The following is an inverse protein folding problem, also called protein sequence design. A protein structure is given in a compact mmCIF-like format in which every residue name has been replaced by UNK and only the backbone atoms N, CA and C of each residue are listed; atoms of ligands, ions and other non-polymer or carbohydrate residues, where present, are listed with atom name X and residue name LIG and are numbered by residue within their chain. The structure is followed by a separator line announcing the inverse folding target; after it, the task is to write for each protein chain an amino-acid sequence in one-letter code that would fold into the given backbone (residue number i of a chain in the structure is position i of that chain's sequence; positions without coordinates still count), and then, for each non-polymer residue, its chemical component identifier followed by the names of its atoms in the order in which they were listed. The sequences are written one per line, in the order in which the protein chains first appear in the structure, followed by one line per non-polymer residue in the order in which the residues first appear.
data_IF_644998212657
#
_entry.id   IF_644998212657
#
_cell.length_a   1.000
_cell.length_b   1.000
_cell.length_c   1.000
_cell.angle_alpha   90.00
_cell.angle_beta   90.00
_cell.angle_gamma   90.00
#
_symmetry.space_group_name_H-M   'P 1'
#
loop_
_entity.id
_entity.type
_entity.pdbx_description
1 polymer ?
#
# COMPACT_ATOMS: atom_id res chain seq x y z
N UNK A 1 -18.19 -8.13 13.84
CA UNK A 1 -17.68 -9.78 13.29
C UNK A 1 -16.84 -9.53 12.05
N UNK A 2 -15.99 -10.07 12.33
CA UNK A 2 -14.76 -10.09 10.72
C UNK A 2 -15.47 -11.39 9.87
N UNK A 3 -16.37 -10.55 8.90
CA UNK A 3 -16.69 -11.75 7.91
C UNK A 3 -15.66 -12.49 7.67
N UNK A 4 -15.66 -13.80 7.58
CA UNK A 4 -15.46 -15.04 6.98
C UNK A 4 -15.15 -15.04 5.48
N UNK A 5 -14.96 -14.06 4.69
CA UNK A 5 -14.60 -14.17 3.40
C UNK A 5 -13.84 -14.92 3.49
N UNK A 6 -14.32 -16.26 2.17
CA UNK A 6 -13.58 -17.26 1.84
C UNK A 6 -13.09 -16.56 0.56
N UNK A 7 -11.69 -16.21 0.78
CA UNK A 7 -11.02 -15.50 -0.78
C UNK A 7 -10.15 -16.71 -1.38
N UNK A 8 -10.47 -16.91 -2.81
CA UNK A 8 -9.81 -17.52 -3.47
C UNK A 8 -8.93 -16.81 -4.20
N UNK A 9 -7.82 -17.54 -4.54
CA UNK A 9 -6.85 -16.99 -5.99
C UNK A 9 -7.27 -16.85 -7.23
N UNK A 10 -8.71 -16.32 -7.27
CA UNK A 10 -8.78 -16.15 -8.97
C UNK A 10 -8.41 -16.54 -10.01
N UNK A 11 -7.45 -15.33 -10.65
CA UNK A 11 -6.57 -15.18 -11.38
C UNK A 11 -4.76 -14.81 -11.21
N UNK A 12 -5.02 -14.76 -9.80
CA UNK A 12 -3.47 -14.35 -9.25
C UNK A 12 -2.17 -15.61 -8.94
N UNK A 13 -1.26 -15.33 -9.69
CA UNK A 13 -0.40 -16.53 -9.86
C UNK A 13 1.13 -16.51 -8.64
N UNK A 14 0.85 -15.38 -7.93
CA UNK A 14 1.74 -15.24 -7.31
C UNK A 14 2.60 -16.11 -6.49
N UNK A 15 1.76 -17.14 -6.51
CA UNK A 15 2.39 -18.74 -5.62
C UNK A 15 3.43 -19.08 -6.64
N UNK A 16 3.48 -19.17 -8.26
CA UNK A 16 4.52 -19.13 -8.75
C UNK A 16 5.66 -18.67 -9.21
N UNK A 17 5.01 -17.60 -8.49
CA UNK A 17 6.85 -16.16 -8.57
C UNK A 17 7.38 -16.14 -7.45
N UNK A 18 6.80 -16.17 -6.36
CA UNK A 18 7.45 -15.47 -5.12
C UNK A 18 8.53 -16.44 -4.39
N UNK A 19 8.00 -17.75 -4.10
CA UNK A 19 8.66 -18.34 -3.47
C UNK A 19 10.20 -19.61 -4.62
N UNK A 20 11.24 -19.33 -4.08
CA UNK A 20 11.90 -20.46 -4.69
C UNK A 20 11.76 -22.02 -4.31
N UNK A 21 11.61 -22.53 -5.83
CA UNK A 21 10.95 -24.44 -5.72
C UNK A 21 12.50 -25.08 -6.13
N UNK A 22 12.91 -25.85 -5.54
CA UNK A 22 14.29 -26.69 -5.03
C UNK A 22 13.63 -27.38 -6.64
N UNK A 23 12.48 -28.02 -6.18
CA UNK A 23 12.79 -29.38 -7.33
C UNK A 23 11.96 -29.47 -8.63
N UNK A 24 11.95 -27.92 -8.53
CA UNK A 24 11.44 -27.25 -10.14
C UNK A 24 13.04 -26.44 -10.92
N UNK A 25 13.97 -26.46 -9.95
CA UNK A 25 14.77 -25.48 -10.02
C UNK A 25 14.96 -23.64 -10.40
N UNK A 26 13.62 -23.29 -9.53
CA UNK A 26 12.88 -22.05 -10.08
C UNK A 26 13.66 -21.09 -8.84
N UNK A 27 13.96 -20.25 -8.91
CA UNK A 27 14.87 -19.25 -8.05
C UNK A 27 13.67 -18.31 -7.94
N UNK A 28 13.71 -17.66 -6.22
CA UNK A 28 12.70 -16.74 -5.73
C UNK A 28 12.47 -15.67 -6.29
N UNK A 29 11.12 -15.19 -7.07
CA UNK A 29 10.79 -13.84 -7.66
C UNK A 29 10.76 -14.00 -9.22
N UNK A 30 11.22 -15.47 -9.50
CA UNK A 30 11.29 -15.65 -11.01
C UNK A 30 9.86 -16.51 -11.25
N UNK A 31 9.31 -15.79 -12.51
CA UNK A 31 7.77 -16.99 -13.20
C UNK A 31 8.63 -18.35 -13.25
N UNK A 32 7.93 -19.14 -12.72
CA UNK A 32 7.64 -20.79 -13.05
C UNK A 32 7.66 -21.47 -14.33
N UNK A 33 8.12 -22.07 -15.22
CA UNK A 33 7.90 -22.45 -16.37
C UNK A 33 7.03 -23.16 -16.62
N UNK A 34 5.96 -23.44 -15.36
CA UNK A 34 4.30 -24.30 -16.02
C UNK A 34 4.13 -23.31 -15.55
N UNK A 35 3.92 -22.17 -15.24
CA UNK A 35 2.96 -21.12 -14.98
C UNK A 35 2.63 -19.62 -15.96
N UNK A 36 1.79 -20.12 -16.56
CA UNK A 36 1.03 -18.97 -17.24
C UNK A 36 0.42 -17.34 -16.41
N UNK A 37 0.97 -16.57 -16.32
CA UNK A 37 1.00 -15.26 -14.79
C UNK A 37 -0.49 -14.95 -15.50
N UNK A 38 -1.71 -15.06 -14.52
CA UNK A 38 -2.76 -14.77 -14.97
C UNK A 38 -3.79 -15.91 -15.34
N UNK A 39 -3.27 -16.76 -15.52
CA UNK A 39 -4.00 -17.96 -16.34
C UNK A 39 -3.83 -19.17 -15.20
N UNK A 40 -2.81 -19.33 -14.35
CA UNK A 40 -2.66 -20.91 -13.63
C UNK A 40 -1.35 -21.22 -13.90
N UNK A 41 -0.98 -22.53 -12.76
CA UNK A 41 -0.33 -23.27 -14.07
C UNK A 41 -0.96 -24.38 -13.83
N UNK A 42 0.22 -24.99 -14.91
CA UNK A 42 -0.18 -25.99 -16.06
C UNK A 42 0.29 -27.34 -14.93
N UNK A 43 0.99 -27.93 -14.05
CA UNK A 43 0.95 -28.80 -13.34
C UNK A 43 0.24 -28.39 -12.45
N UNK A 44 -0.65 -28.47 -11.86
CA UNK A 44 -1.26 -27.85 -10.29
C UNK A 44 -1.98 -29.48 -9.54
N UNK A 45 -1.88 -29.76 -10.88
CA UNK A 45 -2.61 -31.61 -9.65
C UNK A 45 -1.78 -32.55 -9.56
N UNK A 46 -0.17 -32.12 -9.77
CA UNK A 46 1.12 -32.57 -9.76
C UNK A 46 2.33 -31.78 -9.37
N UNK A 47 1.90 -31.07 -8.33
CA UNK A 47 2.84 -29.68 -8.22
C UNK A 47 4.08 -30.33 -7.06
N UNK A 48 5.07 -29.91 -6.84
CA UNK A 48 5.50 -30.60 -5.75
C UNK A 48 5.32 -29.93 -4.57
N UNK A 49 5.63 -30.76 -3.45
CA UNK A 49 5.42 -30.40 -1.87
C UNK A 49 5.73 -28.98 -1.94
N UNK A 50 6.59 -28.17 -1.94
CA UNK A 50 6.61 -26.67 -1.61
C UNK A 50 6.03 -25.94 -2.20
N UNK A 51 5.13 -26.28 -3.38
CA UNK A 51 4.05 -25.57 -4.12
C UNK A 51 2.70 -25.83 -3.27
N UNK A 52 2.40 -26.87 -3.16
CA UNK A 52 1.28 -27.34 -1.86
C UNK A 52 1.05 -26.82 -0.48
N UNK A 53 2.35 -26.82 0.04
CA UNK A 53 2.44 -26.16 1.20
C UNK A 53 2.46 -24.50 1.21
N UNK A 54 2.57 -24.05 0.16
CA UNK A 54 2.90 -22.47 -0.06
C UNK A 54 1.28 -21.78 0.69
N UNK A 55 1.13 -21.18 1.47
CA UNK A 55 -0.05 -20.27 2.47
C UNK A 55 0.24 -19.04 1.86
N UNK A 56 -0.90 -18.67 0.84
CA UNK A 56 -0.38 -16.91 0.25
C UNK A 56 -1.32 -16.61 1.93
N UNK A 57 -0.11 -15.71 2.50
CA UNK A 57 -1.06 -14.72 3.45
C UNK A 57 -2.20 -13.91 3.67
N UNK A 58 -2.41 -13.59 2.00
CA UNK A 58 -3.83 -12.61 1.72
C UNK A 58 -5.14 -14.14 2.15
N UNK A 59 -5.28 -15.30 1.56
CA UNK A 59 -5.98 -16.21 1.83
C UNK A 59 -5.96 -16.23 2.63
N UNK A 60 -5.31 -16.65 3.69
CA UNK A 60 -5.42 -17.24 5.07
C UNK A 60 -5.65 -15.92 6.32
N UNK A 61 -5.07 -15.14 6.18
CA UNK A 61 -5.04 -13.99 6.72
C UNK A 61 -6.07 -12.91 6.57
N UNK A 62 -7.09 -13.13 7.48
CA UNK A 62 -8.44 -12.17 7.76
C UNK A 62 -8.38 -10.69 7.65
N UNK A 63 -7.18 -10.53 8.46
CA UNK A 63 -6.98 -8.92 8.94
C UNK A 63 -6.35 -8.56 7.40
N UNK A 64 -6.36 -9.02 6.63
CA UNK A 64 -5.43 -8.50 5.31
C UNK A 64 -7.01 -8.52 3.95
N UNK A 65 -7.45 -7.55 4.10
CA UNK A 65 -8.82 -7.57 3.28
C UNK A 65 -8.12 -6.78 1.62
N UNK A 66 -9.59 -6.59 1.21
CA UNK A 66 -8.86 -5.97 -0.48
C UNK A 66 -8.72 -4.65 -0.11
N UNK A 67 -9.00 -3.80 0.83
CA UNK A 67 -8.50 -2.49 1.33
C UNK A 67 -7.29 -2.44 1.36
N UNK A 68 -6.29 -3.23 1.88
CA UNK A 68 -4.85 -2.73 1.82
C UNK A 68 -4.25 -3.00 0.53
N UNK A 69 -5.24 -3.66 -0.35
CA UNK A 69 -4.40 -3.47 -1.79
C UNK A 69 -4.37 -2.39 -2.63
N UNK A 70 -3.35 -1.37 -2.53
CA UNK A 70 -3.35 -0.24 -3.36
C UNK A 70 -3.40 -0.79 -5.08
N UNK A 71 -2.83 -1.84 -5.26
CA UNK A 71 -3.76 -1.87 -6.61
C UNK A 71 -5.26 -2.41 -7.30
N UNK A 72 -6.06 -2.44 -6.34
CA UNK A 72 -7.61 -2.10 -6.47
C UNK A 72 -7.68 -0.72 -7.38
N UNK A 73 -6.77 0.48 -7.34
CA UNK A 73 -7.68 1.86 -7.77
C UNK A 73 -6.46 2.47 -8.03
N UNK A 74 -6.76 3.62 -9.30
CA UNK A 74 -5.84 4.16 -10.10
C UNK A 74 -5.26 5.60 -8.89
N UNK A 75 -6.13 5.84 -8.87
CA UNK A 75 -6.31 7.50 -8.15
C UNK A 75 -5.09 7.69 -7.67
N UNK A 76 -4.17 8.76 -7.96
CA UNK A 76 -3.11 9.57 -7.32
C UNK A 76 -3.68 10.77 -6.20
N UNK A 77 -3.10 10.97 -5.16
CA UNK A 77 -3.50 12.10 -4.34
C UNK A 77 -4.77 11.79 -3.64
N UNK A 78 -5.64 10.75 -3.64
CA UNK A 78 -6.64 9.80 -3.36
C UNK A 78 -7.16 8.80 -2.33
N UNK A 79 -6.49 9.82 -0.98
CA UNK A 79 -6.72 8.96 0.60
C UNK A 79 -7.70 7.99 0.22
N UNK A 80 -7.16 6.52 0.70
CA UNK A 80 -8.73 5.65 1.14
C UNK A 80 -8.69 5.16 2.37
N UNK A 81 -9.85 5.20 3.24
CA UNK A 81 -9.58 4.64 4.41
C UNK A 81 -9.91 3.19 4.10
N UNK A 82 -9.17 3.06 5.03
CA UNK A 82 -9.02 1.38 5.33
C UNK A 82 -10.21 0.58 6.61
N UNK A 83 -9.65 1.74 7.95
CA UNK A 83 -10.58 1.51 9.16
C UNK A 83 -10.04 2.95 9.80
N UNK A 84 -10.63 2.56 11.13
CA UNK A 84 -10.93 3.92 11.93
C UNK A 84 -10.44 3.03 13.16
N UNK A 85 -9.74 3.97 13.93
CA UNK A 85 -8.79 3.76 15.59
C UNK A 85 -9.20 5.18 16.11
N UNK A 86 -9.23 5.37 17.60
CA UNK A 86 -9.39 6.43 18.42
C UNK A 86 -9.79 7.24 17.45
N UNK A 87 -11.10 7.30 16.94
CA UNK A 87 -11.31 8.55 16.08
C UNK A 87 -10.13 9.17 15.21
N UNK A 88 -8.91 8.38 14.54
CA UNK A 88 -8.05 8.22 14.01
C UNK A 88 -8.43 7.19 12.37
N UNK A 89 -8.42 8.26 11.24
CA UNK A 89 -8.21 7.18 10.00
C UNK A 89 -6.90 6.90 9.71
N UNK A 90 -7.49 4.97 9.45
CA UNK A 90 -6.02 4.68 8.80
C UNK A 90 -5.71 4.63 7.32
N UNK A 91 -4.94 5.23 6.63
CA UNK A 91 -5.33 5.68 5.55
C UNK A 91 -4.19 4.81 4.76
N UNK A 92 -4.55 4.63 3.42
CA UNK A 92 -3.92 3.73 2.35
C UNK A 92 -3.94 5.06 0.51
N UNK A 93 -2.53 5.69 0.27
CA UNK A 93 -2.59 6.62 -1.11
C UNK A 93 -1.63 6.13 -1.66
N UNK A 94 -1.96 6.03 -2.88
CA UNK A 94 -0.57 6.12 -4.20
C UNK A 94 -0.33 7.81 -4.50
N UNK A 95 0.96 7.93 -4.84
CA UNK A 95 1.19 10.07 -5.32
C UNK A 95 2.48 9.51 -6.30
N UNK A 96 2.23 10.36 -6.52
CA UNK A 96 3.20 10.59 -7.81
C UNK A 96 3.25 12.04 -8.20
N UNK A 97 4.37 12.66 -9.06
CA UNK A 97 4.80 14.26 -8.81
C UNK A 97 4.17 14.89 -7.69
N UNK A 98 4.58 16.21 -7.53
CA UNK A 98 4.50 17.20 -6.68
C UNK A 98 3.06 17.45 -6.18
N UNK A 99 2.97 16.96 -4.61
CA UNK A 99 1.71 18.04 -4.34
C UNK A 99 1.68 19.49 -4.16
N UNK A 100 0.74 20.17 -3.04
CA UNK A 100 0.73 21.71 -3.25
C UNK A 100 1.85 21.94 -1.34
N UNK A 101 2.38 22.69 -2.11
CA UNK A 101 2.72 23.13 -0.45
C UNK A 101 1.84 23.73 0.74
N UNK A 102 1.57 22.82 1.70
CA UNK A 102 0.49 23.11 2.41
C UNK A 102 0.80 23.33 3.88
N UNK A 103 0.42 23.41 4.96
CA UNK A 103 0.11 22.89 6.40
C UNK A 103 -1.04 22.93 7.25
N UNK A 104 -0.79 22.19 7.52
CA UNK A 104 -2.15 21.57 9.41
C UNK A 104 -1.84 22.05 10.19
N UNK A 105 -2.87 23.39 10.92
CA UNK A 105 -2.89 24.28 12.11
C UNK A 105 -3.26 23.72 13.11
N UNK A 106 -4.21 22.55 13.38
CA UNK A 106 -4.08 22.27 14.21
C UNK A 106 -3.73 20.33 14.55
N UNK A 107 -3.20 19.93 13.52
CA UNK A 107 -2.87 18.33 13.24
C UNK A 107 -1.32 18.14 13.23
N UNK A 108 -0.48 17.06 13.71
CA UNK A 108 0.20 16.47 13.03
C UNK A 108 0.20 16.17 11.55
N UNK A 109 1.38 15.83 10.87
CA UNK A 109 1.03 15.17 9.69
C UNK A 109 1.63 13.61 9.50
N UNK A 110 1.18 12.37 9.57
CA UNK A 110 1.83 11.28 9.51
C UNK A 110 2.21 10.67 7.85
N UNK A 111 3.74 10.22 7.35
CA UNK A 111 3.87 9.93 6.27
C UNK A 111 4.59 8.21 6.77
N UNK A 112 4.00 7.11 6.31
CA UNK A 112 5.20 6.12 6.52
C UNK A 112 5.44 5.56 5.04
N UNK A 113 6.52 5.11 4.07
CA UNK A 113 6.67 4.55 2.99
C UNK A 113 6.34 3.50 2.98
N UNK A 114 5.27 2.81 2.49
CA UNK A 114 5.10 1.35 1.91
C UNK A 114 5.73 0.65 0.93
N UNK A 115 5.96 2.06 -0.72
CA UNK A 115 6.53 1.54 -1.56
C UNK A 115 7.43 2.95 -2.56
N UNK A 116 8.81 2.85 -2.81
CA UNK A 116 8.85 3.66 -3.56
C UNK A 116 9.79 4.97 -2.76
N UNK A 117 10.11 6.39 -2.77
CA UNK A 117 10.92 7.52 -2.17
C UNK A 117 10.22 8.20 -2.07
N UNK A 118 9.79 8.99 -0.96
CA UNK A 118 9.22 10.23 -0.75
C UNK A 118 10.19 10.98 -0.39
N UNK A 119 10.09 12.46 -1.10
CA UNK A 119 10.93 13.48 -0.18
C UNK A 119 9.80 14.74 0.28
N UNK A 120 9.97 15.09 1.60
CA UNK A 120 9.08 16.08 1.99
C UNK A 120 9.99 17.22 2.08
N UNK A 121 9.62 17.63 1.59
CA UNK A 121 10.02 19.29 1.25
C UNK A 121 10.08 20.14 2.61
N UNK A 122 10.56 20.43 3.31
CA UNK A 122 10.17 21.76 4.52
C UNK A 122 10.95 23.13 4.08
N UNK A 123 10.50 24.22 4.30
CA UNK A 123 11.02 25.65 4.31
C UNK A 123 12.73 25.63 4.14
N UNK A 124 13.07 24.68 5.06
CA UNK A 124 14.49 25.15 5.47
C UNK A 124 15.49 23.49 4.68
N UNK A 125 14.99 22.45 4.74
CA UNK A 125 15.81 21.07 4.04
C UNK A 125 13.95 20.32 3.29
N UNK A 126 15.14 18.91 2.95
CA UNK A 126 13.95 17.90 2.59
C UNK A 126 14.59 16.83 2.86
N UNK A 127 13.75 16.30 3.35
CA UNK A 127 13.55 15.05 4.40
C UNK A 127 13.48 13.86 3.38
N UNK A 128 13.89 12.53 2.98
CA UNK A 128 14.03 11.88 1.82
C UNK A 128 13.66 10.81 2.49
N UNK A 129 12.32 10.13 1.99
CA UNK A 129 11.87 8.34 2.84
C UNK A 129 11.87 7.47 1.31
N UNK A 130 12.18 6.43 2.16
CA UNK A 130 12.62 4.85 1.29
C UNK A 130 11.70 4.00 2.19
N UNK A 131 11.18 2.85 1.68
CA UNK A 131 10.05 1.83 2.16
C UNK A 131 10.61 1.71 3.78
N UNK A 132 9.00 1.71 4.47
CA UNK A 132 9.57 1.15 5.84
C UNK A 132 10.06 2.75 6.38
N UNK A 133 10.41 3.34 6.15
CA UNK A 133 10.79 4.80 7.10
C UNK A 133 9.83 5.20 7.23
N UNK A 134 9.70 6.31 8.17
CA UNK A 134 8.42 7.13 8.51
C UNK A 134 8.63 8.54 8.74
N UNK A 135 8.10 9.59 8.56
CA UNK A 135 7.94 10.92 8.86
C UNK A 135 6.87 11.32 9.78
N UNK A 136 7.08 12.44 10.66
CA UNK A 136 5.98 13.12 11.27
C UNK A 136 5.99 14.70 11.00
N UNK A 137 5.27 15.53 10.08
CA UNK A 137 5.32 16.27 10.05
C UNK A 137 4.53 17.48 11.27
N UNK A 138 5.36 17.94 12.25
CA UNK A 138 4.81 18.83 13.14
C UNK A 138 3.40 19.64 12.62
N UNK A 139 2.82 20.39 13.50
CA UNK A 139 1.77 20.94 13.14
C UNK A 139 2.10 21.79 12.79
N UNK A 140 1.35 23.27 12.10
CA UNK A 140 1.86 24.17 11.81
C UNK A 140 3.35 24.50 10.84
N UNK A 141 3.97 23.15 10.59
CA UNK A 141 4.99 23.37 9.53
C UNK A 141 4.22 22.89 8.14
N UNK A 142 5.05 24.40 7.32
CA UNK A 142 4.73 23.55 5.95
C UNK A 142 5.28 23.19 5.58
N UNK A 143 4.68 22.06 4.59
CA UNK A 143 5.55 21.21 3.79
C UNK A 143 5.06 21.03 2.62
N UNK A 144 5.73 20.18 1.48
CA UNK A 144 5.51 19.30 0.41
C UNK A 144 5.98 18.45 0.27
N UNK A 145 4.79 17.47 -0.30
CA UNK A 145 5.73 16.21 -0.57
C UNK A 145 5.78 16.08 -2.28
N UNK A 146 6.70 15.16 -2.35
CA UNK A 146 7.05 15.45 -3.85
C UNK A 146 7.75 13.77 -4.02
N UNK A 147 6.80 13.39 -5.19
CA UNK A 147 7.16 11.62 -5.28
C UNK A 147 7.56 11.85 -6.94
N UNK A 148 8.71 11.72 -7.27
CA UNK A 148 9.72 11.39 -8.26
C UNK A 148 8.78 10.39 -9.27
N UNK A 149 9.11 9.23 -8.92
CA UNK A 149 8.08 7.86 -9.13
C UNK A 149 6.85 8.09 -8.28
N UNK A 150 6.01 6.27 -8.93
CA UNK A 150 5.12 6.27 -8.37
C UNK A 150 5.28 5.72 -6.69
N UNK A 151 4.79 6.32 -5.49
CA UNK A 151 5.18 5.97 -3.88
C UNK A 151 3.72 5.57 -3.45
N UNK A 152 4.00 4.03 -2.60
CA UNK A 152 2.31 3.94 -1.71
C UNK A 152 2.89 4.29 -0.80
N UNK A 153 1.94 5.21 0.22
CA UNK A 153 2.20 5.35 1.24
C UNK A 153 1.15 4.72 2.61
N UNK A 154 0.90 4.86 3.75
CA UNK A 154 0.26 4.61 4.49
C UNK A 154 0.10 6.23 5.45
N UNK A 155 -0.53 6.50 5.60
CA UNK A 155 -1.51 7.85 6.44
C UNK A 155 -2.32 7.51 7.70
N UNK A 156 -1.92 8.29 8.96
CA UNK A 156 -2.68 7.97 10.09
C UNK A 156 -2.99 9.48 10.47
N UNK A 157 -4.46 9.59 10.54
CA UNK A 157 -4.99 11.59 10.85
C UNK A 157 -5.94 11.08 11.68
N UNK A 158 -6.45 12.62 11.90
CA UNK A 158 -7.77 12.59 12.88
C UNK A 158 -8.69 12.63 12.03
N UNK A 159 -9.93 11.86 12.04
CA UNK A 159 -11.08 11.38 11.03
C UNK A 159 -11.72 13.04 10.44
N UNK A 160 -11.19 13.34 9.31
CA UNK A 160 -11.92 14.52 8.76
C UNK A 160 -10.61 15.80 9.00
N UNK A 161 -9.49 15.28 9.10
CA UNK A 161 -8.34 15.92 8.37
C UNK A 161 -8.56 16.33 6.89
N UNK A 162 -8.26 17.45 6.67
CA UNK A 162 -8.20 17.86 5.11
C UNK A 162 -6.84 17.71 4.43
N UNK A 163 -6.67 17.18 3.66
CA UNK A 163 -5.22 16.34 3.09
C UNK A 163 -4.19 17.51 2.46
N UNK A 164 -4.93 19.38 2.78
CA UNK A 164 -4.05 20.11 2.23
C UNK A 164 -4.13 20.98 3.46
N UNK A 165 -4.78 20.59 4.94
CA UNK A 165 -4.99 21.54 5.77
C UNK A 165 -5.96 22.45 5.63
N UNK A 166 -6.78 22.28 4.47
CA UNK A 166 -7.70 23.39 4.25
C UNK A 166 -9.11 22.57 3.31
N UNK A 167 -10.46 22.59 4.13
CA UNK A 167 -11.45 21.71 3.79
C UNK A 167 -11.98 22.28 2.14
N UNK A 168 -11.79 23.24 1.73
CA UNK A 168 -12.38 24.38 0.61
C UNK A 168 -11.34 23.20 -0.97
N UNK A 169 -9.95 22.95 -0.61
CA UNK A 169 -8.96 22.04 -1.27
C UNK A 169 -9.01 21.06 -0.89
N UNK A 170 -9.36 20.01 -0.04
CA UNK A 170 -9.11 18.90 -0.01
C UNK A 170 -9.88 18.08 -0.58
N UNK A 171 -9.25 16.84 -1.11
CA UNK A 171 -9.79 15.62 -1.56
C UNK A 171 -10.97 14.85 -0.56
N UNK A 172 -11.90 14.83 -1.63
CA UNK A 172 -13.06 14.19 -0.46
C UNK A 172 -12.24 12.67 -0.11
N UNK A 173 -12.86 12.55 1.40
CA UNK A 173 -12.81 11.13 1.94
C UNK A 173 -13.35 9.98 1.25
N UNK A 174 -12.41 9.00 0.96
CA UNK A 174 -13.11 7.45 0.23
C UNK A 174 -13.21 6.74 1.45
N UNK A 175 -14.20 5.85 1.16
CA UNK A 175 -13.65 4.35 1.88
C UNK A 175 -12.79 3.54 0.96
N UNK A 176 -11.69 2.79 1.26
CA UNK A 176 -11.30 1.64 0.14
C UNK A 176 -12.25 0.44 0.50
#
# INVERSE_FOLDING_TARGET
MISSIKRTCGDCTLCCKVMAIEALAKPANAWCRHCKPGRGCAIYAERPAECENFACLWLVNDLLDERWKLATFGDYWSPRTITTFNDCDVMVVKVKGEFTWHKHDDTDDFFLVLKGNLDIELRDRTVTLGPGELYVVPKGVEHRPVAREEVHLMLIEPTGTPNTGDKATAAARKLA
#
